data_IF_043954114937
#
_entry.id   IF_043954114937
#
_cell.length_a   1.000
_cell.length_b   1.000
_cell.length_c   1.000
_cell.angle_alpha   90.00
_cell.angle_beta   90.00
_cell.angle_gamma   90.00
#
_symmetry.space_group_name_H-M   'P 1'
#
loop_
_entity.id
_entity.type
_entity.pdbx_description
1 polymer ?
#
# COMPACT_ATOMS: atom_id res chain seq x y z
N UNK A 1 -22.77 -9.72 -67.29
CA UNK A 1 -22.76 -8.74 -66.10
C UNK A 1 -21.58 -10.19 -65.60
N UNK A 2 -20.33 -9.72 -65.33
CA UNK A 2 -19.43 -10.37 -64.63
C UNK A 2 -19.41 -10.23 -63.23
N UNK A 3 -20.30 -10.30 -62.34
CA UNK A 3 -19.73 -10.46 -60.91
C UNK A 3 -17.98 -10.97 -60.62
N UNK A 4 -17.30 -9.76 -60.10
CA UNK A 4 -16.34 -9.75 -59.27
C UNK A 4 -16.60 -10.63 -58.00
N UNK A 5 -15.94 -11.57 -57.92
CA UNK A 5 -16.01 -12.17 -56.66
C UNK A 5 -15.19 -11.37 -55.49
N UNK A 6 -15.62 -10.79 -54.63
CA UNK A 6 -14.18 -9.80 -54.00
C UNK A 6 -13.74 -11.15 -53.14
N UNK A 7 -12.53 -11.71 -53.17
CA UNK A 7 -11.93 -12.76 -51.99
C UNK A 7 -11.53 -11.65 -51.23
N UNK A 8 -11.77 -11.34 -49.98
CA UNK A 8 -10.91 -10.42 -48.99
C UNK A 8 -10.10 -11.74 -48.79
N UNK A 9 -8.88 -11.76 -48.98
CA UNK A 9 -7.90 -12.55 -48.49
C UNK A 9 -7.18 -11.91 -46.84
N UNK A 10 -8.20 -12.50 -45.67
CA UNK A 10 -7.13 -12.02 -44.34
C UNK A 10 -6.28 -12.49 -44.41
N UNK A 11 -5.27 -11.77 -44.63
CA UNK A 11 -4.04 -12.35 -43.91
C UNK A 11 -3.70 -12.29 -42.70
N UNK A 12 -2.84 -13.75 -42.16
CA UNK A 12 -3.48 -14.36 -41.40
C UNK A 12 -2.46 -13.42 -39.89
N UNK A 13 -2.84 -13.23 -38.98
CA UNK A 13 -2.39 -12.22 -38.15
C UNK A 13 -1.53 -12.88 -37.42
N UNK A 14 0.32 -12.52 -37.70
CA UNK A 14 0.92 -12.65 -36.50
C UNK A 14 1.24 -12.13 -35.75
N UNK A 15 1.57 -12.34 -34.57
CA UNK A 15 1.96 -11.77 -33.16
C UNK A 15 3.10 -11.96 -33.02
N UNK A 16 3.89 -11.16 -32.37
CA UNK A 16 5.52 -11.39 -31.90
C UNK A 16 5.84 -12.47 -30.81
N UNK A 17 6.63 -13.24 -31.43
CA UNK A 17 6.94 -14.42 -30.63
C UNK A 17 7.71 -14.37 -29.40
N UNK A 18 7.99 -13.17 -28.60
CA UNK A 18 8.79 -12.77 -27.63
C UNK A 18 7.20 -12.56 -27.00
N UNK A 19 6.31 -11.85 -27.28
CA UNK A 19 5.32 -10.99 -26.65
C UNK A 19 3.94 -12.28 -26.26
N UNK A 20 3.85 -13.48 -26.98
CA UNK A 20 2.87 -14.29 -26.76
C UNK A 20 4.21 -15.85 -25.82
N UNK A 21 5.17 -15.84 -25.98
CA UNK A 21 5.74 -16.69 -25.12
C UNK A 21 5.52 -16.09 -23.47
N UNK A 22 6.13 -14.69 -23.90
CA UNK A 22 5.86 -14.12 -22.48
C UNK A 22 4.33 -14.29 -21.73
N UNK A 23 3.00 -14.25 -22.31
CA UNK A 23 1.97 -14.72 -21.52
C UNK A 23 1.70 -15.97 -21.86
N UNK A 24 2.36 -17.38 -22.48
CA UNK A 24 2.47 -18.26 -22.36
C UNK A 24 3.23 -18.79 -20.88
N UNK A 25 4.11 -17.89 -20.84
CA UNK A 25 4.80 -18.12 -18.85
C UNK A 25 4.32 -17.97 -17.94
N UNK A 26 3.00 -16.69 -18.38
CA UNK A 26 2.66 -16.08 -17.07
C UNK A 26 1.10 -17.27 -17.12
N UNK A 27 0.63 -17.77 -17.79
CA UNK A 27 -0.47 -18.59 -18.33
C UNK A 27 0.08 -20.31 -17.21
N UNK A 28 1.14 -20.80 -17.97
CA UNK A 28 1.57 -22.33 -17.20
C UNK A 28 2.00 -21.44 -16.14
N UNK A 29 2.58 -21.05 -15.88
CA UNK A 29 3.10 -20.46 -13.70
C UNK A 29 1.91 -19.67 -12.96
N UNK A 30 0.55 -19.91 -13.69
CA UNK A 30 -0.47 -19.61 -12.73
C UNK A 30 -1.51 -20.87 -12.43
N UNK A 31 -2.23 -21.18 -11.44
CA UNK A 31 -2.88 -22.41 -11.23
C UNK A 31 -4.64 -22.24 -11.28
N UNK A 32 -4.84 -21.30 -12.56
CA UNK A 32 -5.86 -20.38 -12.74
C UNK A 32 -6.39 -21.09 -13.31
N UNK A 33 -7.87 -21.69 -13.42
CA UNK A 33 -8.39 -22.25 -14.61
C UNK A 33 -8.98 -21.17 -15.90
N UNK A 34 -9.28 -20.40 -15.43
CA UNK A 34 -9.59 -19.34 -16.02
C UNK A 34 -9.16 -18.97 -17.23
N UNK A 35 -7.93 -18.49 -16.49
CA UNK A 35 -6.73 -17.97 -17.05
C UNK A 35 -6.24 -19.13 -18.33
N UNK A 36 -6.05 -20.56 -17.78
CA UNK A 36 -5.98 -21.52 -19.54
C UNK A 36 -6.98 -21.55 -20.31
N UNK A 37 -8.51 -21.57 -19.58
CA UNK A 37 -9.30 -21.53 -20.44
C UNK A 37 -9.04 -20.65 -21.85
N UNK A 38 -8.82 -19.13 -21.30
CA UNK A 38 -8.76 -17.94 -22.12
C UNK A 38 -7.44 -17.87 -23.22
N UNK A 39 -6.65 -18.75 -22.24
CA UNK A 39 -5.27 -19.31 -23.45
C UNK A 39 -5.79 -19.93 -24.49
N UNK A 40 -6.14 -21.12 -24.04
CA UNK A 40 -6.16 -22.48 -24.83
C UNK A 40 -7.67 -22.35 -25.67
N UNK A 41 -8.91 -21.58 -25.76
CA UNK A 41 -9.41 -20.92 -26.42
C UNK A 41 -9.16 -20.00 -27.41
N UNK A 42 -8.12 -19.40 -27.15
CA UNK A 42 -7.30 -18.47 -28.45
C UNK A 42 -8.07 -16.88 -28.25
N UNK A 43 -8.74 -16.71 -27.03
CA UNK A 43 -9.53 -15.44 -26.82
C UNK A 43 -8.19 -14.11 -26.40
N UNK A 44 -6.94 -14.55 -26.47
CA UNK A 44 -5.72 -13.46 -26.06
C UNK A 44 -5.82 -13.09 -27.53
N UNK A 45 -6.03 -13.91 -28.81
CA UNK A 45 -6.14 -13.05 -29.94
C UNK A 45 -7.02 -11.81 -30.57
N UNK A 46 -7.94 -11.98 -29.28
CA UNK A 46 -9.14 -11.55 -30.27
C UNK A 46 -9.59 -9.99 -29.47
N UNK A 47 -8.63 -9.78 -28.71
CA UNK A 47 -8.84 -8.21 -27.87
C UNK A 47 -9.91 -8.52 -26.45
N UNK A 48 -10.76 -9.33 -26.77
CA UNK A 48 -12.19 -9.59 -25.81
C UNK A 48 -11.54 -10.18 -24.60
N UNK A 49 -12.16 -9.05 -23.57
CA UNK A 49 -12.70 -9.74 -22.37
C UNK A 49 -13.51 -11.04 -21.88
N UNK A 50 -12.07 -11.61 -21.36
CA UNK A 50 -12.45 -13.19 -20.88
C UNK A 50 -12.45 -13.14 -19.92
N UNK A 51 -12.97 -13.68 -18.86
CA UNK A 51 -12.71 -14.08 -17.95
C UNK A 51 -11.59 -13.52 -16.50
N UNK A 52 -11.45 -12.39 -16.63
CA UNK A 52 -10.62 -11.52 -16.02
C UNK A 52 -9.38 -11.33 -17.04
N UNK A 53 -9.10 -11.54 -18.27
CA UNK A 53 -7.90 -11.24 -18.94
C UNK A 53 -8.43 -10.97 -20.04
N UNK A 54 -7.44 -10.24 -20.36
CA UNK A 54 -7.56 -9.19 -21.87
C UNK A 54 -6.34 -8.99 -22.11
N UNK A 55 -6.35 -9.11 -23.71
CA UNK A 55 -4.72 -8.86 -24.31
C UNK A 55 -5.10 -8.04 -25.41
N UNK A 56 -4.70 -6.44 -25.71
CA UNK A 56 -4.79 -6.07 -26.79
C UNK A 56 -3.63 -5.90 -27.45
N UNK A 57 -3.80 -6.17 -28.77
CA UNK A 57 -2.95 -5.74 -29.88
C UNK A 57 -3.00 -4.66 -30.61
N UNK A 58 -1.42 -4.08 -31.18
CA UNK A 58 -1.37 -3.14 -32.17
C UNK A 58 -1.87 -3.68 -33.34
N UNK A 59 -1.41 -2.59 -34.77
CA UNK A 59 -2.24 -3.42 -35.87
C UNK A 59 -0.24 -3.38 -36.82
N UNK A 60 0.73 -3.15 -35.85
CA UNK A 60 1.99 -3.87 -36.44
C UNK A 60 1.97 -5.53 -37.08
N UNK A 61 2.75 -5.55 -38.03
CA UNK A 61 3.12 -7.07 -38.11
C UNK A 61 4.88 -7.27 -38.12
N UNK A 62 5.11 -8.17 -37.31
CA UNK A 62 4.20 -8.72 -36.10
C UNK A 62 3.68 -8.11 -35.42
N UNK A 63 2.36 -8.17 -34.52
CA UNK A 63 1.41 -7.84 -33.76
C UNK A 63 2.40 -7.28 -32.62
N UNK A 64 2.23 -6.40 -31.97
CA UNK A 64 2.66 -5.77 -30.48
C UNK A 64 1.85 -6.01 -29.56
N UNK A 65 2.28 -7.04 -28.02
CA UNK A 65 0.88 -6.30 -27.07
C UNK A 65 1.26 -4.76 -26.54
N UNK A 66 -0.13 -4.07 -26.20
CA UNK A 66 -0.09 -3.04 -25.97
C UNK A 66 -0.56 -2.72 -24.66
N UNK A 67 -1.57 -3.53 -24.29
CA UNK A 67 -2.06 -3.49 -23.30
C UNK A 67 -2.51 -4.96 -22.71
N UNK A 68 -2.20 -5.23 -21.40
CA UNK A 68 -2.50 -6.69 -20.82
C UNK A 68 -3.45 -6.20 -19.76
N UNK A 69 -4.28 -6.99 -19.48
CA UNK A 69 -5.74 -6.55 -18.03
C UNK A 69 -5.53 -8.06 -17.70
N UNK A 70 -4.70 -8.43 -16.29
CA UNK A 70 -5.12 -9.78 -15.50
C UNK A 70 -5.50 -9.59 -14.42
N UNK A 71 -6.84 -9.50 -14.21
CA UNK A 71 -7.31 -8.67 -12.95
C UNK A 71 -8.33 -10.00 -11.75
N UNK A 72 -7.87 -9.96 -10.65
CA UNK A 72 -8.67 -10.56 -9.50
C UNK A 72 -8.33 -11.79 -9.74
N UNK A 73 -7.58 -12.48 -10.09
CA UNK A 73 -7.28 -14.20 -10.26
C UNK A 73 -6.97 -14.92 -9.04
N UNK A 74 -6.84 -13.55 -7.94
CA UNK A 74 -6.76 -13.90 -6.69
C UNK A 74 -5.58 -15.08 -6.42
N UNK A 75 -5.10 -16.52 -5.44
CA UNK A 75 -4.47 -17.07 -5.07
C UNK A 75 -3.46 -17.44 -6.06
N UNK A 76 -4.71 -18.11 -6.97
CA UNK A 76 -4.11 -19.03 -8.29
C UNK A 76 -3.63 -18.27 -9.33
N UNK A 77 -2.90 -16.95 -9.36
CA UNK A 77 -2.60 -16.43 -10.12
C UNK A 77 -1.00 -16.15 -9.86
N UNK A 78 0.07 -16.39 -10.64
CA UNK A 78 1.05 -16.36 -10.48
C UNK A 78 1.80 -15.73 -9.79
N UNK A 79 3.04 -15.57 -8.70
CA UNK A 79 3.65 -14.56 -7.61
C UNK A 79 4.38 -14.06 -8.46
N UNK A 80 5.37 -14.17 -9.29
CA UNK A 80 6.38 -13.77 -10.36
C UNK A 80 6.19 -13.21 -11.43
N UNK A 81 5.91 -12.45 -11.96
CA UNK A 81 5.21 -11.73 -12.90
C UNK A 81 6.71 -10.97 -13.87
N UNK A 82 7.33 -11.83 -15.09
CA UNK A 82 8.17 -10.97 -15.81
C UNK A 82 7.65 -10.83 -17.06
N UNK A 83 7.16 -9.32 -17.08
CA UNK A 83 7.02 -8.50 -18.38
C UNK A 83 8.09 -8.18 -19.49
N UNK A 84 9.66 -8.45 -19.00
CA UNK A 84 10.72 -7.74 -19.77
C UNK A 84 10.75 -7.81 -21.33
N UNK A 85 10.21 -8.61 -21.83
CA UNK A 85 9.93 -8.67 -23.19
C UNK A 85 9.06 -7.70 -23.90
N UNK A 86 8.39 -7.22 -22.95
CA UNK A 86 6.86 -6.48 -23.68
C UNK A 86 7.30 -5.02 -23.76
N UNK A 87 8.15 -4.51 -24.72
CA UNK A 87 8.55 -3.01 -24.84
C UNK A 87 7.42 -2.00 -25.21
N UNK A 88 6.77 -2.74 -25.89
CA UNK A 88 5.46 -2.13 -26.54
C UNK A 88 4.17 -2.07 -25.59
N UNK A 89 4.13 -2.55 -24.19
CA UNK A 89 3.43 -2.08 -23.34
C UNK A 89 3.13 -0.64 -23.18
N UNK A 90 1.48 -0.42 -22.57
CA UNK A 90 1.19 1.22 -23.05
C UNK A 90 0.41 1.09 -21.87
N UNK A 91 -0.67 -0.12 -21.25
CA UNK A 91 -1.27 -0.61 -20.15
C UNK A 91 -1.09 -1.57 -19.62
N UNK A 92 -1.11 -1.88 -18.28
CA UNK A 92 -1.08 -2.71 -17.26
C UNK A 92 -2.06 -2.78 -16.61
N UNK A 93 -2.71 -3.99 -16.35
CA UNK A 93 -3.40 -4.19 -15.06
C UNK A 93 -3.53 -5.28 -14.20
N UNK A 94 -2.68 -5.52 -13.14
CA UNK A 94 -2.64 -6.63 -12.65
C UNK A 94 -3.20 -6.37 -10.71
N UNK A 95 -4.48 -5.81 -10.73
CA UNK A 95 -4.82 -5.46 -9.62
C UNK A 95 -5.77 -6.86 -8.66
N UNK A 96 -5.90 -6.87 -8.14
CA UNK A 96 -6.62 -7.82 -6.98
C UNK A 96 -5.71 -8.91 -7.09
N UNK A 97 -4.71 -9.23 -7.25
CA UNK A 97 -3.90 -10.44 -7.27
C UNK A 97 -2.89 -10.60 -6.18
N UNK A 98 -2.07 -11.45 -5.82
CA UNK A 98 -1.11 -11.98 -4.70
C UNK A 98 0.50 -11.56 -5.73
N UNK A 99 0.45 -11.16 -6.50
CA UNK A 99 2.07 -10.96 -7.04
C UNK A 99 3.13 -9.99 -6.09
N UNK A 100 4.30 -10.97 -5.41
CA UNK A 100 5.05 -10.22 -5.12
C UNK A 100 6.18 -9.80 -5.96
N UNK A 101 6.68 -10.93 -7.05
CA UNK A 101 7.67 -9.34 -7.73
C UNK A 101 7.38 -9.51 -9.11
N UNK A 102 7.26 -8.08 -9.17
CA UNK A 102 7.52 -7.44 -10.51
C UNK A 102 8.11 -7.59 -12.25
N UNK A 103 8.77 -7.73 -12.69
CA UNK A 103 9.74 -7.10 -13.72
C UNK A 103 8.69 -6.30 -15.09
N UNK A 104 8.83 -5.10 -14.67
CA UNK A 104 8.46 -4.71 -15.99
C UNK A 104 9.35 -4.28 -17.02
N UNK A 105 9.04 -4.14 -18.07
CA UNK A 105 10.06 -4.03 -19.32
C UNK A 105 10.85 -3.04 -19.60
N UNK A 106 12.56 -3.10 -19.38
CA UNK A 106 12.86 -2.02 -19.70
C UNK A 106 13.34 -1.23 -20.86
N UNK A 107 13.31 -0.17 -20.64
CA UNK A 107 13.09 1.29 -21.81
C UNK A 107 11.95 1.46 -22.03
N UNK A 108 11.03 1.05 -21.72
CA UNK A 108 9.74 1.17 -22.34
C UNK A 108 9.27 2.41 -22.10
N UNK A 109 9.44 3.72 -23.00
CA UNK A 109 8.85 4.72 -23.58
C UNK A 109 7.57 4.96 -23.51
N UNK A 110 6.37 4.39 -23.14
CA UNK A 110 5.02 4.19 -23.92
C UNK A 110 4.37 4.13 -23.04
N UNK A 111 4.61 3.31 -21.56
CA UNK A 111 4.09 2.88 -20.86
C UNK A 111 3.00 3.95 -19.72
N UNK A 112 2.01 3.91 -19.90
CA UNK A 112 1.19 5.55 -19.78
C UNK A 112 0.57 5.13 -18.04
N UNK A 113 0.00 3.39 -18.19
CA UNK A 113 -1.09 3.61 -16.72
C UNK A 113 -0.50 1.79 -16.47
N UNK A 114 -0.24 1.73 -15.37
CA UNK A 114 -0.42 0.83 -14.70
C UNK A 114 -1.04 0.80 -13.01
N UNK A 115 -1.71 -0.34 -13.31
CA UNK A 115 -2.63 -0.55 -12.20
C UNK A 115 -2.25 -2.13 -11.53
N UNK A 116 -1.83 -1.53 -10.22
CA UNK A 116 -1.55 -2.94 -9.04
C UNK A 116 -2.11 -3.18 -7.95
N UNK A 117 -3.21 -2.16 -7.62
CA UNK A 117 -3.97 -2.01 -6.58
C UNK A 117 -4.16 -3.68 -5.91
N UNK A 118 -4.43 -3.49 -5.07
CA UNK A 118 -5.04 -4.89 -4.42
C UNK A 118 -4.16 -6.60 -4.06
N UNK A 119 -2.52 -5.54 -4.37
CA UNK A 119 -1.46 -6.98 -4.70
C UNK A 119 -0.70 -6.39 -3.13
N UNK A 120 -1.60 -7.41 -2.18
CA UNK A 120 -0.69 -7.21 -0.76
C UNK A 120 1.03 -7.40 -0.21
N UNK A 121 1.19 -7.98 -1.14
CA UNK A 121 2.47 -8.88 -0.81
C UNK A 121 3.76 -8.05 -1.82
N UNK A 122 2.99 -7.10 -2.56
CA UNK A 122 4.03 -6.67 -3.65
C UNK A 122 5.05 -5.38 -2.34
N UNK A 123 6.32 -5.53 -2.77
CA UNK A 123 7.53 -4.65 -1.56
C UNK A 123 8.34 -3.91 -2.07
N UNK A 124 7.88 -3.92 -3.58
CA UNK A 124 8.67 -3.53 -4.19
C UNK A 124 8.68 -2.70 -5.73
N UNK A 125 8.95 -1.60 -6.11
CA UNK A 125 8.28 -1.71 -7.59
C UNK A 125 9.15 -0.39 -7.88
N UNK A 126 10.07 -0.33 -9.11
CA UNK A 126 10.61 0.69 -10.08
C UNK A 126 9.87 1.29 -11.05
N UNK A 127 9.39 2.94 -10.63
CA UNK A 127 8.32 3.33 -11.97
C UNK A 127 9.68 4.62 -12.18
N UNK A 128 10.27 4.62 -11.74
CA UNK A 128 11.46 5.85 -12.35
C UNK A 128 12.14 5.68 -13.38
N UNK A 129 11.81 4.64 -13.87
CA UNK A 129 12.32 4.27 -15.43
C UNK A 129 10.80 4.68 -16.66
N UNK A 130 9.65 4.92 -16.14
CA UNK A 130 8.61 5.14 -17.14
C UNK A 130 8.18 6.80 -17.14
N UNK A 131 8.79 7.46 -17.85
CA UNK A 131 8.15 8.47 -17.85
C UNK A 131 6.90 9.22 -18.31
N UNK A 132 6.60 8.54 -19.02
CA UNK A 132 5.63 8.22 -19.78
C UNK A 132 3.99 8.10 -18.94
N UNK A 133 4.60 7.57 -17.77
CA UNK A 133 3.41 7.23 -16.99
C UNK A 133 2.30 8.78 -16.54
N UNK A 134 1.20 8.52 -16.85
CA UNK A 134 -0.47 9.38 -16.62
C UNK A 134 -1.18 8.75 -15.09
N UNK A 135 -1.35 7.25 -15.23
CA UNK A 135 -1.80 6.89 -14.04
C UNK A 135 -1.24 5.97 -13.55
N UNK A 136 -0.92 5.92 -12.28
CA UNK A 136 -0.30 4.86 -11.00
C UNK A 136 -1.46 4.27 -10.10
N UNK A 137 -1.51 3.34 -9.83
CA UNK A 137 -2.48 2.49 -8.36
C UNK A 137 -1.56 1.73 -8.08
N UNK A 138 -0.84 2.03 -7.06
CA UNK A 138 -0.78 1.03 -6.13
C UNK A 138 -1.01 0.48 -5.07
N UNK A 139 -2.35 1.19 -4.50
CA UNK A 139 -3.18 0.36 -3.18
C UNK A 139 -3.39 -0.38 -2.99
N UNK A 140 -3.43 -0.85 -1.72
CA UNK A 140 -3.15 -1.55 -1.06
C UNK A 140 -2.32 -3.01 -1.52
N UNK A 141 -0.98 -2.36 -1.12
CA UNK A 141 0.37 -2.94 -1.28
C UNK A 141 1.38 -2.97 -0.34
N UNK A 142 2.19 -3.74 0.03
CA UNK A 142 3.20 -3.58 0.78
C UNK A 142 4.69 -2.91 0.42
N UNK A 143 4.05 -1.68 -0.24
CA UNK A 143 5.20 -0.24 -0.67
C UNK A 143 5.40 -0.08 0.58
N UNK A 144 7.04 0.13 0.78
CA UNK A 144 6.98 0.88 1.85
C UNK A 144 7.90 2.13 1.12
N UNK A 145 8.77 2.13 -0.05
CA UNK A 145 9.29 3.51 -0.60
C UNK A 145 8.86 3.59 -2.17
N UNK A 146 8.93 4.27 -2.87
CA UNK A 146 8.46 4.85 -4.01
C UNK A 146 8.95 5.84 -4.76
N UNK A 147 10.31 5.80 -5.91
CA UNK A 147 10.74 6.73 -6.38
C UNK A 147 9.73 7.32 -7.52
N UNK A 148 8.97 8.95 -7.55
CA UNK A 148 8.19 9.05 -8.38
C UNK A 148 9.04 10.48 -8.65
N UNK A 149 10.43 10.73 -9.24
CA UNK A 149 11.20 11.60 -9.64
C UNK A 149 11.21 11.79 -10.68
N UNK A 150 10.78 10.76 -11.72
CA UNK A 150 10.79 10.97 -13.34
C UNK A 150 9.57 10.66 -14.05
N UNK A 151 8.44 10.45 -13.06
CA UNK A 151 7.12 10.10 -13.57
C UNK A 151 6.25 12.12 -13.87
N UNK A 152 6.47 12.78 -14.39
CA UNK A 152 6.12 14.17 -14.03
C UNK A 152 4.65 14.27 -14.91
N UNK A 153 4.13 13.14 -15.91
CA UNK A 153 3.02 13.46 -16.79
C UNK A 153 2.00 12.55 -15.75
N UNK A 154 2.22 12.43 -14.76
CA UNK A 154 1.15 11.90 -13.64
C UNK A 154 -0.23 12.94 -13.87
N UNK A 155 -1.25 11.95 -13.72
CA UNK A 155 -2.33 12.46 -13.71
C UNK A 155 -3.31 12.67 -12.56
N UNK A 156 -3.30 11.12 -12.64
CA UNK A 156 -3.63 10.09 -11.17
C UNK A 156 -2.97 9.44 -10.63
N UNK A 157 -2.79 9.12 -8.90
CA UNK A 157 -2.24 8.95 -8.18
C UNK A 157 -2.44 8.38 -7.32
N UNK A 158 -2.89 6.90 -7.13
CA UNK A 158 -3.37 6.05 -5.95
C UNK A 158 -2.23 5.43 -5.16
N UNK A 159 -2.09 5.92 -3.66
CA UNK A 159 -1.43 4.98 -2.85
C UNK A 159 -2.01 4.93 -1.43
N UNK A 160 -3.38 4.71 -1.80
CA UNK A 160 -3.96 4.19 -0.29
C UNK A 160 -3.63 2.60 0.36
N UNK A 161 -3.52 2.64 1.43
CA UNK A 161 -3.37 1.40 2.01
C UNK A 161 -1.89 0.77 1.70
N UNK A 162 -0.95 1.65 1.60
CA UNK A 162 0.05 1.45 0.95
C UNK A 162 0.98 1.50 2.52
N UNK A 163 2.42 0.68 2.77
CA UNK A 163 3.35 1.22 3.45
C UNK A 163 3.98 2.41 3.67
N UNK A 164 4.45 3.46 2.57
CA UNK A 164 5.00 4.01 1.97
C UNK A 164 5.35 4.85 2.98
N UNK A 165 6.51 4.64 3.38
CA UNK A 165 6.96 5.91 5.01
C UNK A 165 6.15 5.03 6.31
N UNK A 166 5.31 4.32 6.52
CA UNK A 166 5.48 3.38 7.04
C UNK A 166 6.07 2.79 7.83
N UNK A 167 7.93 2.64 8.15
CA UNK A 167 8.54 2.04 8.87
C UNK A 167 8.35 1.66 10.40
N UNK A 168 7.33 2.37 11.09
CA UNK A 168 6.97 2.25 11.92
C UNK A 168 5.51 1.76 12.27
N UNK A 169 4.85 1.37 11.42
CA UNK A 169 3.43 1.11 11.95
C UNK A 169 2.79 -0.43 11.55
N UNK A 170 3.69 -1.19 11.08
CA UNK A 170 3.75 -2.71 11.78
C UNK A 170 4.76 -3.63 11.64
N UNK A 171 4.14 -4.62 12.56
CA UNK A 171 5.43 -5.48 13.39
C UNK A 171 6.29 -5.87 12.35
N UNK A 172 5.84 -5.89 11.41
CA UNK A 172 7.20 -6.48 9.92
C UNK A 172 7.85 -5.08 9.43
N UNK A 173 7.58 -3.98 9.63
CA UNK A 173 8.13 -2.89 9.35
C UNK A 173 8.77 -2.52 9.96
N UNK A 174 8.86 -2.38 11.94
CA UNK A 174 9.65 -2.70 13.42
C UNK A 174 11.04 -3.34 12.54
N UNK A 175 10.39 -4.51 12.88
CA UNK A 175 11.56 -4.72 12.19
C UNK A 175 12.77 -4.57 11.23
N UNK A 176 12.12 -3.92 10.11
CA UNK A 176 13.00 -3.51 8.69
C UNK A 176 13.79 -2.41 9.07
N UNK A 177 12.99 -1.28 9.84
CA UNK A 177 13.50 -0.06 9.94
C UNK A 177 14.40 0.04 11.09
N UNK A 178 14.55 -1.25 12.23
CA UNK A 178 15.62 -2.02 13.34
C UNK A 178 16.57 -2.20 12.52
N UNK A 179 16.36 -3.18 11.80
CA UNK A 179 17.52 -3.87 10.62
C UNK A 179 18.34 -2.55 9.91
N UNK A 180 17.49 -1.91 9.51
CA UNK A 180 18.16 -0.41 8.79
C UNK A 180 19.33 0.46 9.36
N UNK A 181 18.48 0.44 10.68
CA UNK A 181 19.07 1.43 11.62
C UNK A 181 20.69 0.70 12.62
N UNK A 182 20.48 -0.59 12.70
CA UNK A 182 21.31 -1.29 12.95
C UNK A 182 22.74 -1.46 11.62
N UNK A 183 22.05 -1.35 10.51
CA UNK A 183 23.46 -1.37 9.57
C UNK A 183 23.55 0.06 9.46
N UNK A 184 22.91 0.95 9.73
CA UNK A 184 23.29 2.55 9.84
C UNK A 184 23.04 3.47 8.06
N UNK A 185 21.70 2.34 7.83
CA UNK A 185 21.36 2.81 6.74
C UNK A 185 20.32 3.83 6.98
N UNK A 186 20.11 4.33 5.87
CA UNK A 186 18.98 5.75 5.78
C UNK A 186 17.78 4.72 5.73
N UNK A 187 16.87 5.25 6.59
CA UNK A 187 15.17 4.90 6.15
C UNK A 187 15.11 5.96 5.33
N UNK A 188 14.55 5.17 4.65
CA UNK A 188 13.68 5.38 2.91
C UNK A 188 13.02 6.15 3.54
N UNK A 189 12.24 7.58 3.04
CA UNK A 189 11.33 8.75 3.35
C UNK A 189 11.00 8.50 2.14
N UNK A 190 9.34 8.50 1.80
CA UNK A 190 8.78 8.71 0.58
C UNK A 190 8.40 10.27 0.23
N UNK A 191 8.79 10.99 -0.15
CA UNK A 191 9.05 12.47 -0.27
C UNK A 191 7.98 13.00 -1.65
N UNK A 192 6.92 13.83 -1.62
CA UNK A 192 5.94 13.66 -2.89
C UNK A 192 5.90 15.42 -3.15
N UNK A 193 7.03 15.85 -4.18
CA UNK A 193 7.04 17.20 -4.69
C UNK A 193 5.79 18.13 -5.71
N UNK A 194 4.58 18.88 -5.24
CA UNK A 194 3.26 18.77 -6.35
C UNK A 194 3.42 19.49 -7.52
N UNK A 195 4.84 20.26 -6.73
CA UNK A 195 5.43 20.80 -7.96
C UNK A 195 6.17 19.99 -9.45
N UNK A 196 6.48 18.81 -8.80
CA UNK A 196 7.25 17.64 -9.79
C UNK A 196 5.91 16.95 -10.79
N UNK A 197 4.52 17.46 -10.93
CA UNK A 197 3.38 16.85 -11.37
C UNK A 197 2.75 17.89 -11.56
N UNK A 198 2.76 18.53 -12.33
CA UNK A 198 1.95 19.62 -13.13
C UNK A 198 0.57 19.40 -13.59
N UNK A 199 0.55 18.13 -14.28
CA UNK A 199 -0.71 17.45 -14.77
C UNK A 199 -1.65 16.78 -13.44
N UNK A 200 -0.86 16.10 -12.61
CA UNK A 200 -2.02 15.69 -11.62
C UNK A 200 -3.06 16.24 -11.11
N UNK A 201 -4.28 15.31 -11.30
CA UNK A 201 -5.66 15.91 -10.89
C UNK A 201 -6.13 14.90 -10.04
N UNK A 202 -5.65 14.12 -9.65
CA UNK A 202 -6.23 13.20 -8.53
C UNK A 202 -5.30 12.12 -7.63
N UNK A 203 -5.27 12.68 -6.38
CA UNK A 203 -4.26 11.76 -5.63
C UNK A 203 -4.64 11.65 -4.44
N UNK A 204 -4.91 10.24 -4.08
CA UNK A 204 -5.15 9.28 -3.29
C UNK A 204 -4.48 8.92 -2.24
N UNK A 205 -4.16 9.29 -1.14
CA UNK A 205 -2.86 8.51 -0.05
C UNK A 205 -3.82 8.26 1.49
N UNK A 206 -5.29 7.96 1.16
CA UNK A 206 -6.04 7.45 2.66
C UNK A 206 -5.60 6.22 3.02
N UNK A 207 -5.69 6.03 4.23
CA UNK A 207 -4.96 4.96 4.92
C UNK A 207 -3.35 4.47 4.35
N UNK A 208 -2.76 4.92 4.14
CA UNK A 208 -0.91 5.44 3.82
C UNK A 208 -0.91 5.74 5.12
N UNK A 209 1.11 5.68 5.11
CA UNK A 209 1.40 6.49 6.27
C UNK A 209 2.09 7.54 6.10
N UNK A 210 1.32 8.08 5.14
CA UNK A 210 1.92 9.49 4.66
C UNK A 210 1.47 10.72 5.40
N UNK A 211 2.37 11.77 5.57
CA UNK A 211 2.00 12.72 6.52
C UNK A 211 2.22 14.36 6.05
N UNK A 212 1.86 15.23 6.09
CA UNK A 212 2.16 16.42 5.70
C UNK A 212 3.40 16.73 5.27
N UNK A 213 4.40 16.36 5.87
CA UNK A 213 5.83 16.36 5.82
C UNK A 213 6.66 15.56 4.98
N UNK A 214 5.83 14.82 4.54
CA UNK A 214 6.06 14.21 2.69
C UNK A 214 5.44 14.72 1.91
N UNK A 215 4.83 15.82 1.78
CA UNK A 215 4.08 16.29 0.60
C UNK A 215 4.52 17.70 0.43
N UNK A 216 5.32 18.37 -0.34
CA UNK A 216 5.91 19.46 -0.49
C UNK A 216 4.75 20.18 -1.67
N UNK A 217 4.67 21.57 -1.44
CA UNK A 217 4.40 22.69 -3.02
C UNK A 217 2.67 22.29 -2.76
N UNK A 218 2.09 22.08 -1.67
CA UNK A 218 0.51 21.93 -1.86
C UNK A 218 -0.43 22.55 -3.15
N UNK A 219 -0.49 22.15 -3.37
CA UNK A 219 -1.83 22.77 -4.50
C UNK A 219 -3.08 21.92 -4.28
N UNK A 220 -4.50 22.95 -4.21
CA UNK A 220 -5.49 22.51 -4.64
C UNK A 220 -5.75 21.20 -5.91
N UNK A 221 -6.37 20.19 -5.62
CA UNK A 221 -6.59 19.27 -6.30
C UNK A 221 -7.37 17.92 -5.56
N UNK A 222 -7.92 17.44 -6.07
CA UNK A 222 -9.24 16.33 -5.65
C UNK A 222 -7.91 15.05 -4.88
N UNK A 223 -7.90 15.55 -3.48
CA UNK A 223 -7.23 14.62 -2.54
C UNK A 223 -8.07 14.05 -1.83
N UNK A 224 -7.43 12.65 -1.41
CA UNK A 224 -7.87 11.96 0.20
C UNK A 224 -6.43 11.70 0.93
N UNK A 225 -6.52 12.28 2.04
CA UNK A 225 -5.26 11.77 2.83
C UNK A 225 -5.79 10.61 3.73
N UNK A 226 -4.35 10.17 4.65
CA UNK A 226 -4.27 9.43 5.23
C UNK A 226 -5.21 9.36 6.31
N UNK A 227 -5.81 7.93 7.09
CA UNK A 227 -5.65 7.85 8.21
C UNK A 227 -4.58 6.86 8.49
N UNK A 228 -3.38 7.33 9.40
CA UNK A 228 -2.42 7.13 10.22
C UNK A 228 -2.41 6.26 11.06
N UNK A 229 -2.10 5.02 11.11
CA UNK A 229 -2.37 4.66 12.63
C UNK A 229 -1.11 4.56 12.88
N UNK A 230 -1.15 5.19 14.58
CA UNK A 230 -0.06 5.59 15.35
C UNK A 230 0.65 4.43 15.95
N UNK A 231 2.13 4.35 15.99
CA UNK A 231 2.98 2.87 16.65
C UNK A 231 2.67 3.69 18.19
N UNK A 232 1.64 3.43 19.18
CA UNK A 232 2.50 3.88 19.91
C UNK A 232 3.02 3.14 20.90
N UNK A 233 4.11 3.48 21.91
CA UNK A 233 5.04 2.84 22.49
C UNK A 233 5.95 2.02 21.62
N UNK A 234 7.48 2.02 22.45
CA UNK A 234 8.18 0.91 21.85
C UNK A 234 7.99 -0.78 21.80
N UNK A 235 6.49 -0.85 22.24
CA UNK A 235 6.33 -2.37 22.57
C UNK A 235 5.41 -3.29 22.46
N UNK A 236 3.90 -2.28 21.71
CA UNK A 236 2.26 -2.62 21.40
C UNK A 236 2.43 -2.96 20.22
N UNK A 237 2.30 -3.58 19.49
CA UNK A 237 1.72 -3.94 18.12
C UNK A 237 0.29 -3.16 18.28
N UNK A 238 -0.22 -2.78 17.17
CA UNK A 238 -1.48 -2.61 16.72
C UNK A 238 -2.12 -1.29 16.93
N UNK A 239 -1.04 -0.49 17.78
CA UNK A 239 -1.91 0.99 17.60
C UNK A 239 -2.75 1.22 19.06
N UNK A 240 -2.27 0.17 19.96
CA UNK A 240 -2.41 0.54 21.24
C UNK A 240 -2.59 1.33 22.31
N UNK A 241 -3.02 2.55 23.23
CA UNK A 241 -2.47 3.23 23.92
C UNK A 241 -3.06 3.15 25.45
N UNK A 242 -2.08 3.07 26.77
CA UNK A 242 -3.06 2.94 28.09
C UNK A 242 -3.06 4.15 28.29
N UNK A 243 -3.95 4.36 29.49
CA UNK A 243 -4.09 5.44 30.83
C UNK A 243 -2.79 5.34 30.93
N UNK A 244 -3.05 7.01 30.86
CA UNK A 244 -1.52 7.91 31.64
C UNK A 244 -0.62 8.11 30.20
N UNK A 245 -0.48 6.97 29.34
CA UNK A 245 0.08 7.59 28.29
C UNK A 245 -0.32 8.73 27.53
N UNK A 246 1.19 8.99 26.42
CA UNK A 246 0.67 10.54 25.89
C UNK A 246 0.62 10.38 24.28
N UNK A 247 -0.05 10.30 23.82
CA UNK A 247 -0.42 10.41 22.08
C UNK A 247 0.25 11.40 21.96
N UNK A 248 1.75 12.00 21.23
CA UNK A 248 2.49 13.12 20.61
C UNK A 248 2.44 13.54 19.04
N UNK A 249 1.59 14.33 18.67
CA UNK A 249 1.70 14.91 17.53
C UNK A 249 2.32 16.54 17.60
N UNK A 250 3.42 16.39 18.12
CA UNK A 250 3.71 17.50 18.03
C UNK A 250 4.98 17.86 16.80
N UNK A 251 5.24 16.87 16.17
CA UNK A 251 6.15 16.73 15.06
C UNK A 251 4.99 17.25 14.11
N UNK A 252 3.79 17.27 13.97
CA UNK A 252 2.97 17.64 12.85
C UNK A 252 2.58 19.29 13.14
N UNK A 253 2.84 19.82 14.49
CA UNK A 253 2.54 21.05 15.03
C UNK A 253 2.87 22.31 13.72
N UNK A 254 3.46 22.09 12.88
CA UNK A 254 4.40 23.27 11.78
C UNK A 254 4.51 22.32 10.64
N UNK A 255 4.38 22.93 9.44
CA UNK A 255 4.40 22.35 8.23
C UNK A 255 5.05 23.50 7.42
N UNK A 256 6.15 23.68 7.07
CA UNK A 256 6.97 24.88 6.92
C UNK A 256 6.89 25.45 8.10
N UNK A 257 6.38 26.76 7.28
CA UNK A 257 6.13 28.20 8.07
C UNK A 257 4.22 28.43 9.09
N UNK A 258 3.67 27.24 8.49
CA UNK A 258 2.11 26.88 8.55
C UNK A 258 1.71 26.42 9.88
N UNK A 259 0.92 26.77 10.62
CA UNK A 259 1.09 26.11 11.88
C UNK A 259 -0.53 25.37 11.74
N UNK A 260 -0.71 23.75 12.25
CA UNK A 260 -1.51 22.74 11.82
C UNK A 260 -2.45 22.91 13.38
N UNK A 261 -4.27 22.79 12.69
CA UNK A 261 -4.81 22.71 14.24
C UNK A 261 -4.98 21.07 14.44
N UNK A 262 -5.26 20.91 15.64
CA UNK A 262 -5.33 19.81 16.33
C UNK A 262 -6.75 19.37 16.73
N UNK A 263 -7.40 18.47 16.27
CA UNK A 263 -8.89 18.21 16.86
C UNK A 263 -9.18 16.65 17.43
N UNK A 264 -9.32 16.32 18.56
CA UNK A 264 -9.33 15.31 19.23
C UNK A 264 -11.07 14.06 19.32
N UNK A 265 -10.59 12.85 18.98
CA UNK A 265 -11.79 12.39 18.82
C UNK A 265 -11.76 11.55 19.18
N UNK A 266 -12.81 10.66 20.25
CA UNK A 266 -13.55 9.18 20.92
C UNK A 266 -14.72 8.90 20.73
N UNK A 267 -14.67 7.49 20.72
CA UNK A 267 -15.91 7.05 20.07
C UNK A 267 -17.06 7.94 18.88
N UNK A 268 -16.26 8.94 18.49
CA UNK A 268 -17.02 9.27 17.58
C UNK A 268 -17.25 11.05 18.02
N UNK A 269 -16.80 10.87 19.29
CA UNK A 269 -17.41 12.45 19.58
C UNK A 269 -16.26 12.90 20.05
N UNK A 270 -16.19 14.79 19.71
CA UNK A 270 -15.12 15.57 19.76
C UNK A 270 -14.97 16.05 21.23
N UNK A 271 -13.52 15.77 21.51
CA UNK A 271 -13.03 16.07 22.99
C UNK A 271 -12.50 17.52 22.98
N UNK A 272 -13.06 18.25 23.83
CA UNK A 272 -12.28 20.11 24.05
C UNK A 272 -11.03 20.36 24.43
N UNK A 273 -10.51 19.29 23.27
CA UNK A 273 -8.52 19.65 23.57
C UNK A 273 -8.31 19.57 22.13
N UNK A 274 -7.18 21.00 22.36
CA UNK A 274 -6.25 21.67 20.68
C UNK A 274 -5.42 21.21 21.02
N UNK A 275 -4.34 20.93 22.13
CA UNK A 275 -2.99 21.15 21.62
C UNK A 275 -2.92 19.60 20.86
N UNK A 276 -1.71 19.33 20.76
CA UNK A 276 -0.90 18.61 19.58
C UNK A 276 -1.02 17.08 20.45
N UNK A 277 -0.71 17.44 22.00
CA UNK A 277 -0.86 15.95 23.10
C UNK A 277 -1.74 15.81 23.81
N UNK A 278 -2.57 14.95 23.64
CA UNK A 278 -3.05 13.91 23.89
C UNK A 278 -3.16 12.85 25.14
N UNK A 279 -2.87 13.61 26.68
CA UNK A 279 -2.83 12.27 27.50
C UNK A 279 -3.77 11.44 27.73
N UNK A 280 -3.81 9.99 27.90
CA UNK A 280 -5.00 9.08 27.48
C UNK A 280 -5.79 8.95 29.53
N UNK A 281 -6.44 9.34 29.47
CA UNK A 281 -7.38 9.42 31.23
C UNK A 281 -8.67 8.51 31.30
N UNK A 282 -8.23 7.71 32.34
CA UNK A 282 -9.29 7.15 33.00
C UNK A 282 -11.05 7.27 33.03
N UNK A 283 -11.04 8.19 31.92
CA UNK A 283 -12.80 8.63 32.06
C UNK A 283 -12.57 8.07 30.39
N UNK A 284 -11.79 7.95 29.72
CA UNK A 284 -12.16 7.05 28.68
C UNK A 284 -12.62 5.81 28.84
N UNK A 285 -13.06 5.22 27.88
CA UNK A 285 -13.51 3.55 27.86
C UNK A 285 -12.93 2.78 27.08
N UNK A 286 -12.22 1.84 27.74
CA UNK A 286 -11.55 1.13 26.74
C UNK A 286 -12.01 0.23 25.42
N UNK A 287 -11.27 0.02 24.70
CA UNK A 287 -11.76 -0.88 23.58
C UNK A 287 -12.32 0.09 22.49
N UNK A 288 -12.19 1.32 22.75
CA UNK A 288 -12.76 2.56 21.94
C UNK A 288 -11.75 3.22 21.57
N UNK A 289 -11.69 3.54 19.99
CA UNK A 289 -10.79 4.36 19.27
C UNK A 289 -10.63 5.43 19.67
N UNK A 290 -9.67 6.78 19.45
CA UNK A 290 -9.08 7.42 19.96
C UNK A 290 -8.56 8.06 18.87
N UNK A 291 -8.53 9.32 18.26
CA UNK A 291 -8.19 10.32 16.92
C UNK A 291 -7.79 10.85 17.19
N UNK A 292 -6.62 10.82 16.80
CA UNK A 292 -6.01 13.02 16.55
C UNK A 292 -6.12 13.26 15.14
N UNK A 293 -6.92 14.22 15.17
CA UNK A 293 -7.39 14.77 13.51
C UNK A 293 -6.30 15.71 13.39
N UNK A 294 -5.25 15.88 12.48
CA UNK A 294 -5.00 17.44 11.93
C UNK A 294 -5.18 17.53 10.52
N UNK A 295 -5.12 18.94 10.66
CA UNK A 295 -5.15 19.52 9.64
C UNK A 295 -4.55 21.17 9.69
N UNK A 296 -3.76 21.40 8.53
CA UNK A 296 -3.15 22.52 8.27
C UNK A 296 -3.80 23.43 7.02
N UNK A 297 -3.58 25.00 7.18
CA UNK A 297 -3.15 25.90 5.89
C UNK A 297 -3.46 25.57 4.67
N UNK A 298 -2.53 24.93 4.16
CA UNK A 298 -1.10 24.77 3.26
C UNK A 298 -2.31 23.34 2.63
N UNK A 299 -2.45 23.09 3.08
CA UNK A 299 -3.42 21.73 2.73
C UNK A 299 -4.59 21.64 2.78
N UNK A 300 -5.74 22.80 2.01
CA UNK A 300 -6.94 23.33 2.47
C UNK A 300 -7.56 21.64 1.78
N UNK A 301 -8.73 21.27 3.00
CA UNK A 301 -9.47 19.71 2.76
C UNK A 301 -8.87 18.69 3.03
N UNK A 302 -7.62 18.72 2.87
CA UNK A 302 -6.92 17.57 3.84
C UNK A 302 -6.56 17.32 5.31
N UNK A 303 -6.77 15.86 5.64
CA UNK A 303 -7.23 15.84 7.34
C UNK A 303 -6.04 14.81 7.22
N UNK A 304 -5.06 15.10 7.95
CA UNK A 304 -4.27 13.68 8.60
C UNK A 304 -4.66 12.67 9.58
N UNK A 305 -5.14 12.02 10.06
CA UNK A 305 -5.65 10.88 10.88
C UNK A 305 -4.31 9.68 11.27
N UNK A 306 -4.59 10.05 12.97
CA UNK A 306 -3.62 9.29 13.89
C UNK A 306 -4.89 8.51 14.51
N UNK A 307 -4.87 7.33 14.38
CA UNK A 307 -5.87 6.22 15.55
C UNK A 307 -5.12 5.62 16.47
N UNK A 308 -5.67 5.40 17.62
CA UNK A 308 -4.99 4.64 18.82
C UNK A 308 -6.37 3.78 19.14
N UNK A 309 -6.20 2.67 19.75
CA UNK A 309 -7.47 1.81 20.73
C UNK A 309 -6.89 2.47 21.90
N UNK A 310 -7.62 2.60 22.83
CA UNK A 310 -7.51 2.73 24.58
C UNK A 310 -7.62 1.66 24.62
N UNK A 311 -6.63 1.41 25.47
CA UNK A 311 -6.84 -0.04 26.37
C UNK A 311 -6.35 -0.31 27.78
N UNK A 312 -7.08 -1.39 28.70
CA UNK A 312 -6.67 -1.05 29.89
C UNK A 312 -5.46 -2.06 30.31
N UNK A 313 -4.52 -2.29 30.64
CA UNK A 313 -3.25 -2.87 30.81
C UNK A 313 -3.27 -4.01 31.70
N UNK A 314 -3.61 -3.32 33.05
CA UNK A 314 -3.38 -3.84 34.14
C UNK A 314 -3.90 -5.63 34.40
N UNK A 315 -3.12 -6.35 34.52
CA UNK A 315 -2.76 -8.08 34.59
C UNK A 315 -2.69 -8.46 33.17
N UNK A 316 -2.93 -7.98 31.90
CA UNK A 316 -3.12 -8.64 30.71
C UNK A 316 -1.59 -8.76 30.23
N UNK A 317 -1.11 -10.13 30.79
CA UNK A 317 0.64 -10.14 30.77
C UNK A 317 0.90 -10.91 29.05
N UNK A 318 -0.25 -11.24 28.48
CA UNK A 318 -0.30 -11.70 27.24
C UNK A 318 -0.26 -11.42 26.39
N UNK A 319 -0.67 -10.07 26.22
CA UNK A 319 -0.76 -8.64 25.51
C UNK A 319 -2.36 -9.01 24.30
N UNK A 320 -3.66 -10.39 25.05
CA UNK A 320 -4.48 -10.82 24.39
C UNK A 320 -5.99 -9.91 24.33
N UNK A 321 -5.49 -8.44 25.26
CA UNK A 321 -6.92 -7.86 25.91
C UNK A 321 -7.70 -8.24 26.23
N UNK A 322 -7.63 -9.40 26.69
CA UNK A 322 -8.71 -10.04 28.12
C UNK A 322 -7.27 -10.34 29.15
N UNK A 323 -8.11 -9.88 30.19
CA UNK A 323 -7.30 -9.71 32.04
C UNK A 323 -7.94 -11.34 32.26
N UNK A 324 -7.08 -12.58 32.09
CA UNK A 324 -7.98 -14.03 32.64
C UNK A 324 -6.60 -14.65 32.82
N UNK A 325 -7.14 -16.18 33.22
CA UNK A 325 -5.88 -16.96 33.75
C UNK A 325 -4.73 -17.38 32.52
N UNK A 326 -4.84 -16.99 31.69
CA UNK A 326 -4.10 -17.16 30.54
C UNK A 326 -2.59 -15.88 31.01
N UNK A 327 -2.96 -14.82 31.52
CA UNK A 327 -2.27 -13.82 32.05
C UNK A 327 -0.97 -14.61 32.66
N UNK A 328 -2.14 -15.04 34.51
CA UNK A 328 -1.13 -15.66 35.06
C UNK A 328 -0.31 -17.03 34.47
N UNK A 329 -0.33 -17.53 33.73
CA UNK A 329 -0.08 -18.72 33.08
C UNK A 329 1.47 -17.97 32.11
N UNK A 330 1.30 -17.10 31.72
CA UNK A 330 2.29 -16.37 30.56
C UNK A 330 3.20 -15.46 31.59
N UNK A 331 2.93 -14.31 33.05
CA UNK A 331 3.41 -14.35 33.93
C UNK A 331 3.96 -15.70 34.44
N UNK A 332 3.64 -17.02 35.02
CA UNK A 332 4.28 -17.49 35.49
C UNK A 332 5.59 -18.18 34.54
N UNK A 333 5.30 -18.42 33.31
CA UNK A 333 5.95 -19.08 32.22
C UNK A 333 7.39 -17.94 32.32
N UNK A 334 6.96 -16.95 32.09
CA UNK A 334 8.01 -15.54 32.29
C UNK A 334 8.92 -15.86 33.59
N UNK A 335 8.39 -16.02 34.99
CA UNK A 335 9.18 -16.13 35.89
C UNK A 335 9.82 -17.35 36.02
N UNK A 336 9.23 -18.59 35.56
CA UNK A 336 10.09 -19.86 35.58
C UNK A 336 11.01 -19.78 34.40
N UNK A 337 11.45 -19.00 33.46
CA UNK A 337 11.75 -19.04 32.23
C UNK A 337 11.40 -20.01 31.24
N UNK A 338 10.60 -20.52 31.13
CA UNK A 338 10.41 -21.44 30.41
C UNK A 338 10.11 -21.14 28.91
N UNK A 339 11.29 -21.65 28.31
CA UNK A 339 11.60 -21.26 27.06
C UNK A 339 10.46 -21.66 25.81
N UNK A 340 9.87 -22.97 25.90
CA UNK A 340 8.81 -23.84 25.43
C UNK A 340 7.48 -22.65 25.40
N UNK A 341 7.09 -22.42 26.45
CA UNK A 341 5.79 -21.49 26.66
C UNK A 341 5.78 -20.04 26.72
N UNK A 342 7.52 -19.67 26.44
CA UNK A 342 7.88 -17.99 26.46
C UNK A 342 6.66 -17.25 25.49
N UNK A 343 6.01 -16.78 25.96
CA UNK A 343 4.96 -15.34 24.83
C UNK A 343 6.27 -14.50 24.01
N UNK A 344 6.14 -14.54 22.68
CA UNK A 344 7.14 -13.17 22.11
C UNK A 344 6.02 -11.92 22.49
N UNK A 345 6.70 -10.86 22.75
CA UNK A 345 6.14 -9.72 23.23
C UNK A 345 5.52 -9.93 24.95
N UNK A 346 5.88 -10.41 25.72
CA UNK A 346 5.21 -10.45 27.00
C UNK A 346 5.27 -8.97 27.39
N UNK A 347 4.13 -8.39 27.72
CA UNK A 347 3.65 -6.71 28.53
C UNK A 347 4.56 -7.20 30.13
N UNK A 348 5.66 -6.77 30.31
CA UNK A 348 6.04 -6.39 31.75
C UNK A 348 5.34 -5.29 32.51
N UNK A 349 5.19 -4.23 32.15
CA UNK A 349 3.88 -3.25 32.33
C UNK A 349 2.95 -3.99 33.15
N UNK A 350 2.01 -4.15 32.13
CA UNK A 350 0.95 -4.92 32.18
C UNK A 350 0.93 -6.11 33.08
N UNK A 351 2.06 -7.05 33.47
CA UNK A 351 1.89 -8.18 34.19
C UNK A 351 2.24 -7.75 35.86
N UNK A 352 2.34 -6.39 35.87
CA UNK A 352 2.78 -5.50 37.03
C UNK A 352 1.88 -4.68 37.44
N UNK A 353 0.83 -5.16 38.27
CA UNK A 353 -0.36 -4.69 38.95
C UNK A 353 -0.99 -4.01 40.01
N UNK A 354 0.93 -3.87 40.59
CA UNK A 354 1.43 -3.35 42.15
C UNK A 354 2.06 -1.46 41.61
N UNK A 355 2.23 -1.53 40.49
CA UNK A 355 3.40 -0.29 39.95
C UNK A 355 4.55 0.18 40.96
N UNK A 356 5.36 -0.87 41.46
CA UNK A 356 6.57 -0.30 42.18
C UNK A 356 7.66 -0.81 41.63
#
# INVERSE_FOLDING_TARGET
>A
ETSRIHVETTVPQVFAESDVATLARIVDASNNKALSEWWSSGAWQTDENSSNAQAVWNDENPRRLIHLYMYQMGESFTKKVDLAALDKLEILSLTGNRVEELTLPKNNTVLRSLMLGGNYSLKSLIVSEYPSLEYLDVSSTDLTALDLSKNKNLKELFLNWTMLDGVENSASASGLAAQLTAYGLPIPTTRIDLADFPALMSFNADGSCLEFANVENPRQLEAAFGVVRLPVGEVRPGGFVAYGETIDLSSQKMVGTSASRFTWVFDGDTIDHTDSRYTITEDLTPNYQIAGLVTNPLFPGWTVQYDAWVYTCDGDANLDMLVNVQDVTATVSYILRDKDNMIPNFGFAEADVNYN
#
